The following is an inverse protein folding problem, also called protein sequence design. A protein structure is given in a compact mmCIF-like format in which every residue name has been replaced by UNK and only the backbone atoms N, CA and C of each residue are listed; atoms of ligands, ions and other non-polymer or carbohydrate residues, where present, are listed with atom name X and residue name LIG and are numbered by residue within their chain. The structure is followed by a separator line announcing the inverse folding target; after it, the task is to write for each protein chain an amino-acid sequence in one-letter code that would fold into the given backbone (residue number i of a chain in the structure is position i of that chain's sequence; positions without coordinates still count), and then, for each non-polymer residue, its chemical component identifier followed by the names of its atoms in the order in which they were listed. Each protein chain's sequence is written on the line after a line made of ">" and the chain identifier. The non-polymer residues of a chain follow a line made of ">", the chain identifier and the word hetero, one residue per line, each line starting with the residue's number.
data_IF_623187602820
#
_entry.id   IF_623187602820
#
_cell.length_a   1.000
_cell.length_b   1.000
_cell.length_c   1.000
_cell.angle_alpha   90.00
_cell.angle_beta   90.00
_cell.angle_gamma   90.00
#
_symmetry.space_group_name_H-M   'P 1'
#
loop_
_entity.id
_entity.type
_entity.pdbx_description
1 polymer ?
#
# COMPACT_ATOMS: atom_id res chain seq x y z
N UNK A 1 -5.72 -17.04 18.30
CA UNK A 1 -5.72 -15.68 18.43
C UNK A 1 -5.94 -15.48 16.39
N UNK A 2 -7.03 -15.25 16.03
CA UNK A 2 -7.30 -15.41 14.61
C UNK A 2 -7.15 -14.21 14.55
N UNK A 3 -5.72 -14.37 13.65
CA UNK A 3 -5.33 -12.89 12.90
C UNK A 3 -6.25 -12.54 11.18
N UNK A 4 -6.70 -13.35 10.69
CA UNK A 4 -7.44 -12.79 9.71
C UNK A 4 -8.22 -12.54 9.98
N UNK A 5 -9.61 -12.66 11.01
CA UNK A 5 -11.26 -12.17 11.58
C UNK A 5 -10.42 -11.25 12.09
N UNK A 6 -8.97 -10.59 12.74
CA UNK A 6 -8.54 -8.96 13.31
C UNK A 6 -8.28 -8.07 12.20
N UNK A 7 -7.61 -8.84 10.90
CA UNK A 7 -7.57 -7.54 9.83
C UNK A 7 -8.83 -7.79 8.90
N UNK A 8 -9.65 -8.68 8.55
CA UNK A 8 -10.91 -8.54 8.28
C UNK A 8 -11.92 -7.06 8.76
N UNK A 9 -11.94 -7.62 9.94
CA UNK A 9 -12.64 -6.46 11.27
C UNK A 9 -12.44 -4.72 10.68
N UNK A 10 -10.55 -4.72 10.71
CA UNK A 10 -9.95 -3.70 10.60
C UNK A 10 -10.30 -2.38 9.03
N UNK A 11 -10.23 -3.75 8.31
CA UNK A 11 -10.41 -3.33 6.96
C UNK A 11 -11.60 -3.02 6.77
N UNK A 12 -12.99 -3.70 7.02
CA UNK A 12 -14.36 -3.41 7.11
C UNK A 12 -14.20 -1.89 7.73
N UNK A 13 -13.53 -1.67 8.61
CA UNK A 13 -13.82 -0.13 9.77
C UNK A 13 -13.08 0.70 9.98
N UNK A 14 -11.93 0.57 8.41
CA UNK A 14 -11.03 1.27 8.10
C UNK A 14 -10.54 2.76 7.84
N UNK A 15 -12.08 3.13 7.45
CA UNK A 15 -12.53 4.88 7.40
C UNK A 15 -13.15 5.43 8.38
N UNK A 16 -13.39 4.58 9.89
CA UNK A 16 -13.85 4.92 11.05
C UNK A 16 -12.39 5.54 11.97
N UNK A 17 -12.53 6.15 13.27
CA UNK A 17 -12.26 6.45 14.51
C UNK A 17 -12.06 5.10 15.08
N UNK A 18 -11.26 4.39 14.27
CA UNK A 18 -10.58 2.76 15.11
C UNK A 18 -9.49 2.87 16.09
N UNK A 19 -9.86 2.46 17.67
CA UNK A 19 -9.02 2.49 18.64
C UNK A 19 -8.48 0.78 18.72
N UNK A 20 -7.28 1.22 19.64
CA UNK A 20 -7.34 -0.54 20.11
C UNK A 20 -8.46 -1.02 20.78
N UNK A 21 -8.77 0.20 21.61
CA UNK A 21 -9.88 -0.73 23.19
C UNK A 21 -10.81 -1.42 21.69
N UNK A 22 -11.41 -0.50 20.76
CA UNK A 22 -12.70 -0.63 19.82
C UNK A 22 -12.43 -1.75 18.95
N UNK A 23 -11.08 -1.89 18.80
CA UNK A 23 -10.97 -3.37 17.98
C UNK A 23 -11.20 -4.60 19.10
N UNK A 24 -9.95 -4.46 20.08
CA UNK A 24 -10.27 -5.51 20.66
C UNK A 24 -11.84 -6.14 21.32
N UNK A 25 -12.48 -4.85 22.01
CA UNK A 25 -14.03 -5.61 22.29
C UNK A 25 -14.69 -6.12 20.59
N UNK A 26 -14.14 -5.81 19.99
CA UNK A 26 -14.99 -6.40 18.42
C UNK A 26 -14.49 -7.81 18.17
N UNK A 27 -13.18 -7.66 18.75
CA UNK A 27 -12.94 -9.07 18.60
C UNK A 27 -12.86 -9.92 19.43
N UNK A 28 -13.61 -9.59 20.75
CA UNK A 28 -13.61 -10.42 22.28
C UNK A 28 -11.92 -10.49 22.73
N UNK A 29 -11.13 -9.95 22.71
CA UNK A 29 -9.88 -9.96 23.28
C UNK A 29 -10.05 -8.59 24.14
N UNK A 30 -8.47 -8.85 25.57
CA UNK A 30 -8.22 -7.46 25.93
C UNK A 30 -6.93 -6.73 24.90
N UNK A 31 -7.25 -5.61 25.35
CA UNK A 31 -6.36 -4.67 24.96
C UNK A 31 -4.58 -5.03 24.49
N UNK A 32 -4.48 -5.45 25.42
CA UNK A 32 -3.23 -5.63 25.99
C UNK A 32 -2.54 -7.25 25.13
N UNK A 33 -3.81 -7.88 25.54
CA UNK A 33 -3.44 -9.47 24.88
C UNK A 33 -3.72 -8.98 22.82
N UNK A 34 -4.38 -8.72 22.50
CA UNK A 34 -4.31 -8.15 20.87
C UNK A 34 -3.68 -7.32 20.77
N UNK A 35 -2.64 -6.95 21.31
CA UNK A 35 -2.12 -6.15 20.58
C UNK A 35 -0.69 -6.40 20.77
N UNK A 36 -0.22 -7.10 21.92
CA UNK A 36 1.35 -8.11 22.00
C UNK A 36 0.90 -8.91 20.89
N UNK A 37 0.14 -10.29 20.92
CA UNK A 37 0.16 -11.41 19.95
C UNK A 37 -0.52 -10.70 18.87
N UNK A 38 -0.78 -9.75 18.32
CA UNK A 38 -0.67 -9.19 16.71
C UNK A 38 0.64 -9.06 16.26
N UNK A 39 1.11 -8.12 16.94
CA UNK A 39 2.76 -7.85 16.31
C UNK A 39 3.74 -9.00 16.36
N UNK A 40 3.11 -10.22 17.55
CA UNK A 40 4.27 -11.40 17.18
C UNK A 40 3.71 -11.88 15.98
N UNK A 41 2.91 -12.22 15.70
CA UNK A 41 1.99 -13.32 14.50
C UNK A 41 2.74 -12.10 12.88
N UNK A 42 2.45 -10.84 13.36
CA UNK A 42 2.56 -10.17 11.93
C UNK A 42 3.49 -9.42 11.87
N UNK A 43 4.93 -9.23 12.60
CA UNK A 43 6.10 -8.29 12.59
C UNK A 43 5.11 -6.94 12.99
N UNK A 44 4.03 -6.47 12.76
CA UNK A 44 3.58 -4.70 13.14
C UNK A 44 2.79 -4.40 14.12
N UNK A 45 2.69 -3.40 14.15
CA UNK A 45 1.47 -3.19 15.30
C UNK A 45 0.14 -2.81 14.08
N UNK A 46 -0.91 -3.09 15.64
CA UNK A 46 -2.19 -2.77 14.76
C UNK A 46 -2.29 -1.44 14.40
N UNK A 47 -2.04 -0.38 15.40
CA UNK A 47 -1.66 1.19 14.81
C UNK A 47 -1.20 1.25 13.55
N UNK A 48 -0.05 0.52 13.13
CA UNK A 48 1.00 0.85 11.97
C UNK A 48 0.19 0.20 10.56
N UNK A 49 -0.90 -0.78 10.72
CA UNK A 49 -1.40 -1.35 9.54
C UNK A 49 -3.12 -0.67 9.78
N UNK A 50 -3.86 -0.03 10.62
CA UNK A 50 -4.54 1.04 10.34
C UNK A 50 -4.04 1.85 9.73
N UNK A 51 -2.89 2.53 9.78
CA UNK A 51 -2.39 3.82 9.32
C UNK A 51 -2.09 3.16 7.80
N UNK A 52 -1.36 2.01 7.46
CA UNK A 52 -1.41 1.81 6.06
C UNK A 52 -2.84 1.92 5.40
N UNK A 53 -3.40 0.81 6.23
CA UNK A 53 -5.19 1.20 5.25
C UNK A 53 -5.77 2.47 4.58
N UNK A 54 -5.36 3.75 5.78
CA UNK A 54 -5.85 4.97 5.80
C UNK A 54 -5.00 5.94 4.41
N UNK A 55 -3.40 5.22 4.40
CA UNK A 55 -3.28 5.82 3.05
C UNK A 55 -3.33 5.22 1.89
N UNK A 56 -3.63 3.56 2.09
CA UNK A 56 -4.28 3.01 0.54
C UNK A 56 -5.53 3.84 0.07
N UNK A 57 -6.83 4.04 1.34
CA UNK A 57 -7.81 4.73 1.03
C UNK A 57 -7.69 6.04 0.46
N UNK A 58 -6.21 6.69 1.06
CA UNK A 58 -6.40 8.18 0.44
C UNK A 58 -5.51 8.28 -0.88
N UNK A 59 -4.72 7.55 -1.43
CA UNK A 59 -4.51 6.69 -2.73
C UNK A 59 -5.58 6.37 -3.58
N UNK A 60 -6.13 5.64 -3.29
CA UNK A 60 -7.51 5.42 -4.08
C UNK A 60 -8.61 6.68 -4.32
N UNK A 61 -8.57 7.05 -3.62
CA UNK A 61 -9.33 8.29 -3.99
C UNK A 61 -8.34 9.96 -4.55
N UNK A 62 -7.46 10.05 -3.87
CA UNK A 62 -6.43 10.59 -4.73
C UNK A 62 -6.09 10.50 -6.14
N UNK A 63 -6.24 9.53 -6.59
CA UNK A 63 -6.40 8.96 -8.11
C UNK A 63 -7.52 8.62 -8.58
N UNK A 64 -8.54 8.47 -8.25
CA UNK A 64 -9.80 8.76 -8.87
C UNK A 64 -10.26 9.64 -9.83
N UNK A 65 -10.31 9.23 -10.74
CA UNK A 65 -10.65 9.75 -12.34
C UNK A 65 -11.73 10.24 -12.18
N UNK A 66 -12.65 9.31 -12.20
CA UNK A 66 -14.39 9.20 -11.78
C UNK A 66 -14.76 10.82 -11.30
N UNK A 67 -14.04 11.07 -10.11
CA UNK A 67 -14.53 12.01 -9.02
C UNK A 67 -13.88 13.24 -9.82
N UNK A 68 -14.68 14.70 -9.72
CA UNK A 68 -14.35 16.10 -10.22
C UNK A 68 -13.84 16.78 -9.07
N UNK A 69 -13.93 16.44 -8.07
CA UNK A 69 -14.05 16.39 -6.38
C UNK A 69 -12.22 15.96 -5.70
N UNK A 70 -11.33 15.08 -6.88
CA UNK A 70 -10.35 14.56 -6.53
C UNK A 70 -9.07 15.32 -6.24
N UNK A 71 -9.18 16.23 -4.71
CA UNK A 71 -8.23 16.90 -4.16
C UNK A 71 -7.62 16.45 -2.68
N UNK A 72 -6.56 16.52 -2.62
CA UNK A 72 -5.54 16.09 -1.15
C UNK A 72 -6.34 16.29 -0.12
N UNK A 73 -7.02 17.44 -0.51
CA UNK A 73 -7.75 17.75 0.88
C UNK A 73 -9.20 16.54 1.49
N UNK A 74 -10.11 16.22 0.20
CA UNK A 74 -10.83 15.41 0.31
C UNK A 74 -10.08 14.20 0.04
N UNK A 75 -9.20 13.72 -0.24
CA UNK A 75 -8.50 12.80 0.49
C UNK A 75 -7.82 12.30 1.80
N UNK A 76 -7.50 13.30 2.47
CA UNK A 76 -7.15 13.62 3.43
C UNK A 76 -8.33 12.42 4.45
N UNK A 77 -9.40 13.49 4.23
CA UNK A 77 -11.13 13.24 4.87
C UNK A 77 -11.63 12.13 4.76
N UNK A 78 -11.62 11.55 3.58
CA UNK A 78 -12.20 10.33 3.21
C UNK A 78 -11.13 9.39 4.20
N UNK A 79 -9.87 9.07 4.23
CA UNK A 79 -9.04 8.71 4.93
C UNK A 79 -8.99 8.55 6.32
N UNK A 80 -10.28 9.73 7.01
CA UNK A 80 -10.36 10.09 8.61
C UNK A 80 -9.13 10.70 9.07
N UNK A 81 -7.98 11.69 8.06
CA UNK A 81 -7.50 12.67 8.70
C UNK A 81 -8.10 13.88 9.62
N UNK A 82 -7.96 14.67 10.48
CA UNK A 82 -8.56 15.33 11.06
C UNK A 82 -7.80 17.14 10.53
N UNK A 83 -6.18 16.71 10.61
CA UNK A 83 -5.25 17.67 9.82
C UNK A 83 -4.53 16.89 8.41
N UNK A 84 -4.42 18.24 8.05
CA UNK A 84 -3.38 18.19 6.05
C UNK A 84 -2.18 18.24 6.51
N UNK A 85 -1.97 18.29 7.35
CA UNK A 85 -0.39 18.43 8.01
C UNK A 85 0.03 17.36 8.22
N UNK A 86 -1.01 16.69 9.48
CA UNK A 86 -0.55 14.97 9.59
C UNK A 86 -0.72 14.03 8.44
N UNK A 87 -1.81 14.42 7.90
CA UNK A 87 -1.93 13.57 6.77
C UNK A 87 -0.66 13.21 5.73
N UNK A 88 -0.48 14.69 5.14
CA UNK A 88 0.81 14.84 4.02
C UNK A 88 2.06 14.33 4.78
N UNK A 89 2.00 14.56 6.10
CA UNK A 89 3.26 13.98 6.70
C UNK A 89 3.37 12.57 6.64
N UNK A 90 2.51 11.82 7.32
CA UNK A 90 2.25 10.21 6.85
C UNK A 90 2.46 10.38 5.81
N UNK A 91 1.89 10.76 4.64
CA UNK A 91 1.17 10.29 3.21
C UNK A 91 3.23 10.31 3.04
N UNK A 92 3.61 11.22 2.88
CA UNK A 92 4.92 11.20 2.79
C UNK A 92 6.14 10.30 3.34
N UNK A 93 5.50 9.57 4.16
CA UNK A 93 6.46 8.61 5.15
C UNK A 93 6.31 7.53 4.42
N UNK A 94 4.83 7.13 3.59
CA UNK A 94 4.60 5.87 3.30
C UNK A 94 5.13 5.55 2.05
N UNK A 95 4.75 6.89 0.79
CA UNK A 95 5.56 6.51 -0.07
C UNK A 95 6.52 7.35 -0.59
N UNK A 96 7.16 7.77 0.06
CA UNK A 96 8.11 8.77 -0.30
C UNK A 96 7.72 9.94 -0.76
N UNK A 97 7.21 10.64 -1.29
CA UNK A 97 6.20 11.77 -2.01
C UNK A 97 5.41 12.32 -1.44
N UNK A 98 4.99 13.50 -1.64
CA UNK A 98 3.94 14.33 -1.28
C UNK A 98 3.04 14.30 -1.86
N UNK A 99 1.45 14.12 -1.44
CA UNK A 99 0.24 13.68 -1.94
C UNK A 99 0.02 14.88 -3.59
N UNK A 100 0.46 15.58 -3.67
CA UNK A 100 -0.20 16.46 -4.52
C UNK A 100 1.16 15.57 -5.75
N UNK A 101 2.89 15.39 -5.77
CA UNK A 101 3.62 15.26 -6.11
C UNK A 101 3.37 13.68 -6.57
N UNK A 102 3.05 12.74 -5.82
CA UNK A 102 2.45 11.36 -5.70
C UNK A 102 1.19 11.39 -6.95
N UNK A 103 0.14 12.29 -6.76
CA UNK A 103 -0.74 12.16 -7.87
C UNK A 103 -0.43 12.66 -9.06
N UNK A 104 0.75 13.63 -9.41
CA UNK A 104 1.27 14.17 -10.46
C UNK A 104 2.40 12.93 -11.17
N UNK A 105 3.29 12.55 -10.80
CA UNK A 105 4.01 11.49 -10.59
C UNK A 105 2.86 9.95 -11.60
N UNK A 106 2.35 9.87 -10.31
CA UNK A 106 1.32 8.64 -11.04
C UNK A 106 0.39 9.02 -12.12
N UNK A 107 -0.02 9.95 -12.53
CA UNK A 107 -0.63 10.19 -13.85
C UNK A 107 0.21 10.89 -14.95
N UNK A 108 1.40 10.94 -15.32
CA UNK A 108 2.65 10.99 -15.95
C UNK A 108 3.18 9.40 -16.36
N UNK A 109 3.28 8.52 -15.14
CA UNK A 109 4.12 7.01 -15.20
C UNK A 109 2.86 6.71 -15.70
N UNK A 110 1.51 6.99 -15.66
CA UNK A 110 0.49 6.40 -16.29
C UNK A 110 -0.02 6.20 -17.85
N UNK A 111 0.25 7.73 -18.04
CA UNK A 111 0.33 7.83 -19.63
C UNK A 111 1.51 7.54 -20.72
N UNK A 112 2.59 7.17 -19.48
CA UNK A 112 3.93 6.78 -20.58
C UNK A 112 3.61 5.23 -20.67
N UNK A 113 3.04 4.24 -19.35
CA UNK A 113 2.53 3.29 -19.48
C UNK A 113 1.40 2.83 -20.60
N UNK A 114 0.33 3.22 -20.64
CA UNK A 114 -0.51 3.34 -21.29
C UNK A 114 -0.48 3.25 -22.97
N UNK A 115 0.77 3.88 -22.65
CA UNK A 115 1.42 4.33 -24.67
C UNK A 115 1.83 3.01 -24.67
N UNK A 116 2.60 1.40 -23.76
CA UNK A 116 2.91 0.70 -24.09
C UNK A 116 1.80 -0.56 -24.22
N UNK A 117 0.51 -0.23 -23.54
CA UNK A 117 -0.02 -1.24 -23.89
C UNK A 117 -0.96 -2.32 -24.46
N UNK A 118 -0.54 -3.82 -25.26
CA UNK A 118 -0.44 -5.23 -26.14
C UNK A 118 0.87 -4.47 -25.90
N UNK A 119 2.08 -4.22 -25.38
CA UNK A 119 3.41 -5.02 -25.67
C UNK A 119 3.76 -5.17 -24.14
N UNK A 120 4.43 -6.80 -24.06
CA UNK A 120 5.04 -7.05 -22.67
C UNK A 120 6.32 -6.24 -22.51
N UNK A 121 6.32 -5.17 -21.31
CA UNK A 121 7.64 -4.44 -20.50
C UNK A 121 7.80 -4.50 -19.62
N UNK A 122 9.37 -4.59 -19.14
CA UNK A 122 9.23 -4.07 -17.79
C UNK A 122 10.71 -2.85 -17.68
N UNK A 123 10.21 -2.60 -16.32
CA UNK A 123 10.68 -1.07 -15.83
C UNK A 123 11.14 -1.75 -14.57
N UNK A 124 12.64 -2.10 -14.36
CA UNK A 124 13.15 -2.07 -12.67
C UNK A 124 13.84 -0.51 -12.57
N UNK A 125 13.27 -0.38 -11.18
CA UNK A 125 14.09 0.41 -10.19
C UNK A 125 14.77 0.12 -9.22
N UNK A 126 16.50 -0.09 -9.11
CA UNK A 126 16.97 -0.60 -7.70
C UNK A 126 17.95 0.47 -6.90
N UNK A 127 17.55 0.76 -6.20
CA UNK A 127 18.84 1.79 -5.19
C UNK A 127 19.85 1.40 -5.14
N UNK A 128 20.26 0.36 -5.34
CA UNK A 128 21.45 -0.19 -4.69
C UNK A 128 21.78 -1.77 -5.37
N UNK A 129 23.33 -1.52 -5.46
CA UNK A 129 24.15 -3.03 -6.50
C UNK A 129 24.23 -4.26 -5.43
N UNK A 130 22.94 -4.48 -4.58
CA UNK A 130 23.58 -5.53 -3.71
C UNK A 130 23.10 -6.71 -4.96
N UNK A 131 24.07 -7.18 -5.35
CA UNK A 131 24.82 -8.64 -5.97
C UNK A 131 24.81 -9.44 -5.17
N UNK A 132 23.90 -10.20 -4.38
CA UNK A 132 23.39 -11.88 -3.99
C UNK A 132 23.26 -12.45 -4.98
N UNK A 133 23.30 -13.78 -4.97
CA UNK A 133 23.20 -14.82 -5.42
C UNK A 133 21.25 -15.47 -5.85
N UNK A 134 20.65 -14.77 -4.84
CA UNK A 134 19.18 -14.85 -4.45
C UNK A 134 18.30 -14.73 -5.67
N UNK A 135 17.40 -15.94 -5.60
CA UNK A 135 16.42 -15.07 -6.53
C UNK A 135 14.32 -15.15 -6.10
N UNK A 136 14.14 -14.38 -6.03
CA UNK A 136 12.54 -14.68 -5.64
C UNK A 136 11.81 -13.76 -6.88
N UNK A 137 10.97 -15.27 -7.38
CA UNK A 137 9.65 -14.64 -8.34
C UNK A 137 8.48 -14.74 -7.52
N UNK A 138 7.77 -13.40 -7.44
CA UNK A 138 6.34 -13.30 -7.12
C UNK A 138 5.50 -13.08 -8.38
N UNK A 139 4.48 -13.41 -7.85
CA UNK A 139 3.00 -13.81 -8.59
C UNK A 139 1.95 -13.03 -8.35
N UNK A 140 1.55 -11.96 -8.45
CA UNK A 140 0.00 -11.15 -8.34
C UNK A 140 -1.23 -12.25 -8.60
N UNK A 141 -2.17 -12.32 -7.81
CA UNK A 141 -3.02 -13.30 -7.85
C UNK A 141 -4.19 -12.45 -8.10
N UNK A 142 -4.96 -12.17 -9.18
CA UNK A 142 -6.41 -10.73 -9.33
C UNK A 142 -7.48 -11.86 -8.90
N UNK A 143 -8.47 -11.47 -8.38
CA UNK A 143 -9.79 -11.91 -8.82
C UNK A 143 -10.04 -11.88 -9.76
N UNK A 144 -11.13 -12.76 -10.08
CA UNK A 144 -11.54 -13.24 -11.55
C UNK A 144 -12.13 -12.36 -12.92
N UNK A 145 -12.51 -11.39 -12.30
CA UNK A 145 -13.48 -10.03 -12.70
C UNK A 145 -12.35 -9.24 -13.06
N UNK A 146 -11.00 -9.50 -12.12
CA UNK A 146 -10.30 -7.94 -12.33
C UNK A 146 -8.95 -8.19 -13.48
N UNK A 147 -9.19 -7.16 -13.68
CA UNK A 147 -7.39 -7.58 -14.65
C UNK A 147 -7.16 -6.13 -14.50
N UNK A 148 -5.76 -5.90 -14.76
CA UNK A 148 -4.44 -4.87 -14.95
C UNK A 148 -3.71 -4.95 -16.15
N UNK A 149 -3.66 -4.06 -16.60
CA UNK A 149 -2.46 -3.96 -17.83
C UNK A 149 -1.01 -3.76 -17.26
N UNK A 150 -1.22 -3.62 -15.91
CA UNK A 150 -0.21 -2.70 -15.60
C UNK A 150 0.22 -3.21 -14.12
N UNK A 151 0.94 -4.50 -13.91
CA UNK A 151 1.74 -4.33 -12.13
C UNK A 151 2.59 -4.06 -11.72
N UNK A 152 2.97 -3.43 -10.63
CA UNK A 152 3.71 -3.01 -9.67
C UNK A 152 3.79 -3.93 -8.41
N UNK A 153 5.22 -4.20 -8.66
CA UNK A 153 5.88 -5.07 -7.13
C UNK A 153 6.82 -4.08 -6.74
N UNK A 154 7.50 -3.84 -5.35
CA UNK A 154 8.36 -3.94 -4.67
C UNK A 154 8.83 -4.88 -3.65
N UNK A 155 10.16 -4.71 -3.90
CA UNK A 155 10.76 -5.17 -2.33
C UNK A 155 11.05 -4.42 -1.30
N UNK A 156 10.84 -4.34 0.06
CA UNK A 156 11.00 -3.55 1.11
C UNK A 156 11.80 -4.06 1.97
N UNK A 157 12.53 -3.05 2.71
CA UNK A 157 13.58 -3.96 4.01
C UNK A 157 12.69 -4.24 5.29
N UNK A 158 11.32 -3.77 4.92
CA UNK A 158 10.38 -3.79 6.69
C UNK A 158 8.96 -4.67 6.00
N UNK A 159 8.54 -5.33 7.12
CA UNK A 159 7.35 -5.67 6.57
C UNK A 159 5.85 -4.98 6.51
N UNK A 160 6.25 -3.94 6.45
CA UNK A 160 5.16 -3.06 6.42
C UNK A 160 5.87 -1.82 5.40
N UNK A 161 5.39 -1.81 3.61
CA UNK A 161 5.97 -0.79 2.99
C UNK A 161 6.26 0.41 3.27
N UNK A 162 7.61 1.14 3.20
CA UNK A 162 7.21 2.47 3.53
C UNK A 162 8.64 3.15 2.76
N UNK A 163 7.94 4.36 1.95
CA UNK A 163 9.19 5.07 1.23
C UNK A 163 9.12 4.19 -0.38
N UNK A 164 9.98 4.39 -0.83
CA UNK A 164 10.29 3.42 -1.93
C UNK A 164 11.35 2.18 -2.09
N UNK A 165 10.30 1.49 -2.82
CA UNK A 165 10.94 -0.30 -2.44
C UNK A 165 12.89 0.03 -2.96
N UNK A 166 13.69 -1.02 -2.12
CA UNK A 166 14.83 -1.33 -2.46
C UNK A 166 15.19 -1.67 -3.99
N UNK A 167 14.18 -2.58 -4.62
CA UNK A 167 14.01 -2.46 -5.52
C UNK A 167 12.66 -2.67 -6.41
N UNK A 168 12.06 -1.94 -7.30
CA UNK A 168 10.73 -1.91 -7.66
C UNK A 168 10.27 -2.30 -9.81
N UNK A 169 9.74 -2.66 -9.43
CA UNK A 169 9.20 -3.27 -10.79
C UNK A 169 7.67 -2.64 -11.58
N UNK A 170 7.80 -2.74 -12.51
CA UNK A 170 6.36 -2.24 -13.36
C UNK A 170 6.51 -3.00 -14.56
N UNK A 171 5.47 -4.51 -14.69
CA UNK A 171 5.34 -5.30 -15.29
C UNK A 171 4.18 -4.90 -16.26
N UNK A 172 4.19 -4.55 -17.49
CA UNK A 172 2.99 -4.58 -18.55
C UNK A 172 2.72 -5.81 -19.07
N UNK A 173 1.43 -5.90 -19.46
CA UNK A 173 0.47 -7.40 -19.62
C UNK A 173 1.25 -8.70 -18.87
N UNK A 174 1.66 -8.84 -17.93
CA UNK A 174 2.17 -10.06 -16.96
C UNK A 174 2.04 -9.23 -15.32
N UNK A 175 1.41 -10.51 -14.78
CA UNK A 175 1.24 -10.53 -13.38
C UNK A 175 2.61 -11.46 -12.24
N UNK A 176 3.64 -11.45 -13.47
CA UNK A 176 4.51 -12.09 -12.78
C UNK A 176 6.30 -11.46 -12.72
N UNK A 177 7.13 -11.68 -12.17
CA UNK A 177 8.50 -11.25 -12.57
C UNK A 177 9.10 -11.82 -11.25
N UNK A 178 10.43 -12.32 -11.65
CA UNK A 178 11.72 -12.67 -11.01
C UNK A 178 12.81 -11.37 -10.58
N UNK A 179 12.46 -11.18 -9.68
CA UNK A 179 13.78 -10.88 -8.79
C UNK A 179 15.44 -11.69 -9.24
N UNK A 180 16.18 -10.71 -9.30
CA UNK A 180 17.53 -11.31 -9.42
C UNK A 180 18.51 -10.67 -8.58
N UNK A 181 19.36 -11.20 -8.04
CA UNK A 181 20.27 -10.52 -7.10
C UNK A 181 19.84 -9.62 -6.24
N UNK A 182 19.03 -10.20 -5.46
CA UNK A 182 18.32 -9.79 -3.70
C UNK A 182 18.92 -10.12 -2.57
#
# INVERSE_FOLDING_TARGET
>A
MDTTKITHYIRQHAKDRLTLTSIAKACGYSPYYLSRRFRQVRGYTIKQYVEVLKIQCSIERLLDRSSPVSTVTASAITAGYSSLTSFSRTFKQHTGSSPRDYRWESFKARSVLLGLCGRTAQFEHRQSAVTTPHQLTVRAVYPPDYRSDITFMGLFPTAIPKGEPVIGVAVVGSAEHTFTNI
#
